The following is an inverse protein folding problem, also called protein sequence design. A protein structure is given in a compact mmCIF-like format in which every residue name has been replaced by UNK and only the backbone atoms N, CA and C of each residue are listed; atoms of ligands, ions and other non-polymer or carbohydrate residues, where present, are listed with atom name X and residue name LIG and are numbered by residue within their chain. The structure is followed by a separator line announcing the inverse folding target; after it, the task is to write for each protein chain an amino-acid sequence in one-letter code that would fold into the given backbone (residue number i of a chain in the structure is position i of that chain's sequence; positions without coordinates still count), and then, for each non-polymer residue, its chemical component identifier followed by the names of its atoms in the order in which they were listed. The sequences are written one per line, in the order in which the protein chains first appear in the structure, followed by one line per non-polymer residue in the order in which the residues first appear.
data_IF_742526863251
#
_entry.id   IF_742526863251
#
_cell.length_a   1.000
_cell.length_b   1.000
_cell.length_c   1.000
_cell.angle_alpha   90.00
_cell.angle_beta   90.00
_cell.angle_gamma   90.00
#
_symmetry.space_group_name_H-M   'P 1'
#
loop_
_entity.id
_entity.type
_entity.pdbx_description
1 polymer ?
#
# COMPACT_ATOMS: atom_id res chain seq x y z
N UNK A 1 33.52 -22.38 18.50
CA UNK A 1 32.70 -22.95 17.90
C UNK A 1 32.26 -21.61 17.45
N UNK A 2 31.73 -20.71 15.56
CA UNK A 2 31.18 -19.70 15.77
C UNK A 2 30.08 -19.61 16.36
N UNK A 3 29.19 -18.11 17.07
CA UNK A 3 27.96 -18.16 17.39
C UNK A 3 27.15 -18.36 16.20
N UNK A 4 25.65 -18.89 16.54
CA UNK A 4 24.80 -19.08 15.06
C UNK A 4 24.70 -17.48 15.23
N UNK A 5 23.80 -17.28 13.67
CA UNK A 5 23.70 -15.84 13.44
C UNK A 5 22.19 -15.90 13.26
N UNK A 6 21.55 -14.94 13.74
CA UNK A 6 20.31 -14.00 13.65
C UNK A 6 20.49 -12.94 12.39
N UNK A 7 19.35 -12.76 11.29
CA UNK A 7 18.76 -11.36 10.92
C UNK A 7 17.89 -10.82 11.69
N UNK A 8 18.18 -9.44 11.88
CA UNK A 8 17.44 -8.46 12.33
C UNK A 8 16.83 -7.46 11.59
N UNK A 9 15.17 -7.56 11.24
CA UNK A 9 14.64 -6.79 10.79
C UNK A 9 15.22 -5.35 10.64
N UNK A 10 15.71 -4.44 10.77
CA UNK A 10 16.47 -3.07 11.12
C UNK A 10 16.12 -2.52 10.63
N UNK A 11 15.19 -0.88 11.12
CA UNK A 11 14.78 0.12 10.79
C UNK A 11 15.74 1.65 11.30
N UNK A 12 16.72 1.09 12.06
CA UNK A 12 17.26 1.87 13.34
C UNK A 12 16.45 2.84 14.04
N UNK A 13 15.34 2.66 14.20
CA UNK A 13 14.36 3.19 15.68
C UNK A 13 14.84 2.71 17.08
N UNK A 14 14.06 2.96 17.67
CA UNK A 14 14.95 2.61 18.90
C UNK A 14 13.97 1.32 19.48
N UNK A 15 13.17 0.57 18.88
CA UNK A 15 12.50 -0.94 19.12
C UNK A 15 13.68 -1.78 18.82
N UNK A 16 13.87 -1.78 17.81
CA UNK A 16 15.14 -2.62 16.66
C UNK A 16 16.38 -2.28 16.95
N UNK A 17 16.66 -0.95 17.53
CA UNK A 17 18.36 -0.93 18.16
C UNK A 17 18.52 -1.61 19.79
N UNK A 18 17.50 -1.43 20.67
CA UNK A 18 16.95 -2.57 21.94
C UNK A 18 17.32 -3.87 21.67
N UNK A 19 16.68 -3.94 20.67
CA UNK A 19 16.40 -5.33 20.15
C UNK A 19 17.92 -6.59 19.65
N UNK A 20 19.22 -5.60 19.62
CA UNK A 20 20.31 -5.97 18.86
C UNK A 20 20.83 -6.70 20.37
N UNK A 21 21.16 -5.52 21.38
CA UNK A 21 21.79 -6.32 22.95
C UNK A 21 20.95 -7.40 23.29
N UNK A 22 19.56 -7.13 23.51
CA UNK A 22 18.59 -8.48 23.55
C UNK A 22 18.94 -9.53 23.22
N UNK A 23 19.22 -10.19 21.67
CA UNK A 23 19.75 -10.96 20.81
C UNK A 23 20.81 -11.43 21.36
N UNK A 24 21.64 -11.03 21.98
CA UNK A 24 23.21 -11.25 22.45
C UNK A 24 22.90 -11.85 23.64
N UNK A 25 22.30 -11.40 24.65
CA UNK A 25 22.10 -11.41 26.02
C UNK A 25 21.06 -13.03 26.15
N UNK A 26 20.03 -12.77 25.66
CA UNK A 26 19.25 -13.82 25.72
C UNK A 26 19.21 -15.18 25.00
N UNK A 27 19.99 -15.02 23.63
CA UNK A 27 20.28 -15.68 23.06
C UNK A 27 21.52 -16.47 22.90
N UNK A 28 22.45 -15.79 23.23
CA UNK A 28 24.09 -16.00 22.51
C UNK A 28 23.92 -15.71 20.78
N UNK A 29 23.19 -14.96 20.35
CA UNK A 29 23.43 -14.64 18.74
C UNK A 29 24.51 -14.10 18.59
N UNK A 30 25.26 -14.35 17.24
CA UNK A 30 25.91 -12.97 16.78
C UNK A 30 24.81 -12.21 15.39
N UNK A 31 24.52 -11.28 15.91
CA UNK A 31 23.16 -10.06 14.94
C UNK A 31 23.86 -9.81 14.00
N UNK A 32 23.35 -9.89 13.35
CA UNK A 32 23.62 -9.41 11.76
C UNK A 32 22.13 -8.49 11.10
N UNK A 33 22.13 -7.08 11.28
CA UNK A 33 21.09 -6.53 10.72
C UNK A 33 20.92 -6.25 9.31
N UNK A 34 19.97 -6.07 8.90
CA UNK A 34 19.24 -6.03 7.37
C UNK A 34 18.39 -4.77 7.49
N UNK A 35 19.09 -3.67 6.98
CA UNK A 35 17.71 -2.83 6.18
C UNK A 35 17.43 -2.51 4.81
N UNK A 36 15.79 -2.32 4.31
CA UNK A 36 15.70 -2.70 3.05
C UNK A 36 15.17 -1.25 2.98
N UNK A 37 15.81 -1.03 2.01
CA UNK A 37 15.19 0.72 1.35
C UNK A 37 14.22 0.14 0.10
N UNK A 38 12.81 0.52 0.74
CA UNK A 38 11.79 0.77 -0.29
C UNK A 38 11.48 2.19 -0.37
N UNK A 39 12.75 2.97 -0.70
CA UNK A 39 12.38 4.78 -1.14
C UNK A 39 12.11 5.68 0.15
N UNK A 40 12.47 5.41 1.55
CA UNK A 40 12.44 5.89 2.76
C UNK A 40 13.29 7.39 2.73
N UNK A 41 14.55 7.61 2.03
CA UNK A 41 14.73 8.34 1.74
C UNK A 41 16.10 8.42 3.08
N UNK A 42 16.48 10.00 3.43
CA UNK A 42 17.08 10.30 4.54
C UNK A 42 16.84 9.48 5.96
N UNK A 43 15.68 8.65 6.40
CA UNK A 43 15.92 7.53 7.55
C UNK A 43 16.87 6.77 6.81
N UNK A 44 17.97 6.33 6.26
CA UNK A 44 18.92 5.73 5.89
C UNK A 44 20.64 6.32 6.37
N UNK A 45 20.44 7.51 7.22
CA UNK A 45 21.17 7.98 6.99
C UNK A 45 22.15 7.83 8.60
N UNK A 46 23.21 7.60 8.39
CA UNK A 46 24.00 7.13 9.73
C UNK A 46 23.79 5.79 10.52
N UNK A 47 22.62 4.71 9.82
CA UNK A 47 22.25 3.64 9.93
C UNK A 47 23.22 2.41 10.59
N UNK A 48 24.07 2.25 9.45
CA UNK A 48 25.26 1.47 9.58
C UNK A 48 25.99 1.94 10.78
N UNK A 49 26.54 2.96 11.23
CA UNK A 49 27.36 3.53 12.57
C UNK A 49 26.62 3.08 13.86
N UNK A 50 25.07 2.94 13.97
CA UNK A 50 24.14 3.28 14.89
C UNK A 50 24.16 1.34 15.24
N UNK A 51 23.85 1.06 14.36
CA UNK A 51 23.69 -0.56 14.10
C UNK A 51 25.19 -1.51 14.91
N UNK A 52 26.03 -0.88 14.39
CA UNK A 52 27.66 -1.63 14.86
C UNK A 52 27.69 -0.96 16.01
N UNK A 53 27.64 0.22 16.65
CA UNK A 53 27.78 0.39 17.65
C UNK A 53 27.14 -0.02 18.97
N UNK A 54 25.43 -0.50 18.61
CA UNK A 54 24.51 -0.80 19.23
C UNK A 54 25.18 -2.61 19.56
N UNK A 55 25.96 -2.86 18.53
CA UNK A 55 26.82 -4.56 18.89
C UNK A 55 26.44 -5.57 18.05
N UNK A 56 25.73 -4.40 17.03
CA UNK A 56 25.25 -5.74 15.51
C UNK A 56 26.99 -6.16 14.70
N UNK A 57 27.03 -7.21 14.26
CA UNK A 57 28.77 -8.14 13.79
C UNK A 57 28.21 -7.09 12.28
N UNK A 58 27.28 -6.71 11.97
CA UNK A 58 26.94 -5.98 10.12
C UNK A 58 25.71 -5.52 10.12
N UNK A 59 25.68 -4.69 9.24
CA UNK A 59 24.41 -4.02 8.16
C UNK A 59 24.39 -4.20 7.01
N UNK A 60 23.37 -4.77 6.66
CA UNK A 60 22.93 -4.94 4.79
C UNK A 60 21.88 -3.74 5.13
N UNK A 61 22.64 -2.91 4.09
CA UNK A 61 21.49 -2.04 3.09
C UNK A 61 20.87 -2.44 1.73
N UNK A 62 19.84 -2.97 1.60
CA UNK A 62 19.40 -3.76 0.87
C UNK A 62 18.33 -2.43 -0.12
N UNK A 63 18.97 -2.37 -1.39
CA UNK A 63 17.67 -1.21 -2.37
C UNK A 63 17.01 -2.14 -3.41
N UNK A 64 15.46 -2.10 -2.85
CA UNK A 64 14.52 -2.45 -3.37
C UNK A 64 13.42 -1.97 -3.96
N UNK A 65 14.09 -0.82 -4.41
CA UNK A 65 12.98 0.51 -4.76
C UNK A 65 12.53 0.00 -5.92
N UNK A 66 13.18 -0.21 -7.10
CA UNK A 66 12.93 -0.61 -8.54
C UNK A 66 11.75 -1.76 -8.13
N UNK A 67 12.22 -2.91 -8.16
CA UNK A 67 11.66 -3.84 -7.43
C UNK A 67 10.24 -3.57 -6.49
N UNK A 68 10.03 -3.21 -5.85
CA UNK A 68 8.97 -2.56 -5.28
C UNK A 68 8.01 -2.13 -6.10
N UNK A 69 8.12 -1.13 -6.67
CA UNK A 69 7.50 -0.49 -7.69
C UNK A 69 7.50 -1.33 -8.96
N UNK A 70 7.83 -2.29 -9.43
CA UNK A 70 7.27 -3.30 -10.15
C UNK A 70 6.37 -4.15 -9.98
N UNK A 71 6.88 -5.12 -9.12
CA UNK A 71 6.61 -5.91 -8.60
C UNK A 71 5.67 -6.44 -7.36
N UNK A 72 5.15 -5.15 -6.61
CA UNK A 72 4.64 -4.88 -5.13
C UNK A 72 3.56 -3.85 -5.58
N UNK A 73 3.84 -2.45 -5.72
CA UNK A 73 2.79 -1.27 -6.29
C UNK A 73 2.39 -1.93 -7.34
N UNK A 74 2.87 -1.69 -8.20
CA UNK A 74 2.26 -2.18 -9.58
C UNK A 74 1.37 -3.44 -10.16
N UNK A 75 1.44 -4.39 -9.44
CA UNK A 75 0.34 -5.07 -9.07
C UNK A 75 -1.24 -4.96 -8.41
N UNK A 76 -0.85 -3.78 -6.96
CA UNK A 76 -1.96 -3.34 -6.56
C UNK A 76 -2.35 -2.06 -7.47
N UNK A 77 -1.86 -1.63 -8.41
CA UNK A 77 -2.27 -0.41 -8.62
C UNK A 77 -3.24 -1.25 -9.72
N UNK A 78 -2.38 -1.94 -10.60
CA UNK A 78 -2.89 -2.72 -11.86
C UNK A 78 -4.72 -3.48 -11.39
N UNK A 79 -4.76 -3.95 -9.86
CA UNK A 79 -5.75 -4.78 -9.19
C UNK A 79 -6.67 -3.71 -9.12
N UNK A 80 -6.64 -2.67 -8.84
CA UNK A 80 -7.25 -1.64 -7.88
C UNK A 80 -7.85 -1.71 -6.53
N UNK A 81 -6.36 -2.23 -6.01
CA UNK A 81 -6.24 -2.83 -4.75
C UNK A 81 -6.59 -1.96 -3.82
N UNK A 82 -7.63 -1.30 -2.91
CA UNK A 82 -8.05 -0.66 -1.93
C UNK A 82 -8.87 -0.83 -0.66
N UNK A 83 -7.99 -1.32 0.26
CA UNK A 83 -8.82 -1.53 1.41
C UNK A 83 -9.52 -1.01 1.90
N UNK A 84 -10.57 -1.56 2.39
CA UNK A 84 -11.77 -0.53 3.06
C UNK A 84 -12.48 0.89 2.32
N UNK A 85 -12.07 0.68 0.67
CA UNK A 85 -12.15 1.74 0.23
C UNK A 85 -11.45 3.08 0.29
N UNK A 86 -10.42 2.83 0.89
CA UNK A 86 -9.61 4.00 1.49
C UNK A 86 -8.02 3.81 1.46
N UNK A 87 -7.59 2.77 1.74
CA UNK A 87 -6.18 2.36 2.35
C UNK A 87 -5.55 1.84 0.85
N UNK A 88 -4.64 2.91 0.63
CA UNK A 88 -3.72 2.07 -0.70
C UNK A 88 -2.15 1.54 -0.47
N UNK A 89 -2.28 0.11 1.07
CA UNK A 89 -1.80 -0.69 1.27
C UNK A 89 -0.17 -0.73 1.23
N UNK A 90 0.34 0.90 1.42
CA UNK A 90 1.79 1.20 1.15
C UNK A 90 2.01 0.50 2.20
N UNK A 91 1.77 0.26 3.56
CA UNK A 91 2.66 -0.22 4.69
C UNK A 91 2.75 -2.36 4.36
N UNK A 92 1.47 -2.29 3.62
CA UNK A 92 1.14 -3.64 3.62
C UNK A 92 2.29 -4.65 2.50
N UNK A 93 1.87 -3.72 1.10
CA UNK A 93 3.12 -4.25 0.11
C UNK A 93 3.83 -3.99 0.34
N UNK A 94 5.03 -3.12 0.88
CA UNK A 94 6.08 -3.05 1.12
C UNK A 94 6.61 -4.34 2.03
N UNK A 95 6.15 -5.32 3.23
CA UNK A 95 6.01 -6.08 4.06
C UNK A 95 6.57 -7.10 3.59
N UNK A 96 6.28 -7.62 2.03
CA UNK A 96 6.63 -8.75 1.59
C UNK A 96 8.05 -8.68 0.84
N UNK A 97 8.29 -7.71 0.37
CA UNK A 97 9.65 -7.21 -0.12
C UNK A 97 10.71 -7.77 1.06
N UNK A 98 10.21 -6.59 1.61
CA UNK A 98 10.85 -6.17 2.94
C UNK A 98 11.67 -7.94 3.53
N UNK A 99 10.60 -8.72 4.03
CA UNK A 99 10.48 -10.12 4.61
C UNK A 99 11.13 -11.10 3.24
N UNK A 100 11.17 -11.02 2.40
CA UNK A 100 12.13 -11.85 1.11
C UNK A 100 13.34 -11.72 0.67
N UNK A 101 13.60 -10.12 1.61
CA UNK A 101 15.10 -9.70 1.60
C UNK A 101 15.56 -9.81 2.30
N UNK A 102 14.87 -10.26 4.03
CA UNK A 102 15.35 -10.91 5.09
C UNK A 102 15.94 -12.02 4.43
N UNK A 103 15.06 -13.26 4.51
CA UNK A 103 15.09 -14.62 4.18
C UNK A 103 16.59 -14.62 3.00
N UNK A 104 16.50 -13.71 2.30
CA UNK A 104 17.59 -13.79 1.08
C UNK A 104 19.52 -13.40 1.73
N UNK A 105 19.20 -12.67 2.60
CA UNK A 105 20.12 -12.01 3.61
C UNK A 105 20.61 -13.27 4.71
N UNK A 106 19.20 -13.86 5.38
CA UNK A 106 19.38 -14.99 6.13
C UNK A 106 19.77 -16.52 5.64
N UNK A 107 20.17 -16.32 4.54
CA UNK A 107 20.62 -17.42 4.00
C UNK A 107 22.31 -17.36 3.23
N UNK A 108 22.29 -15.95 3.01
CA UNK A 108 23.35 -15.38 2.30
C UNK A 108 24.46 -15.84 3.97
N UNK A 109 24.01 -15.26 5.00
CA UNK A 109 24.80 -15.33 5.99
C UNK A 109 24.93 -16.75 6.73
N UNK A 110 24.04 -17.90 6.43
CA UNK A 110 23.63 -18.94 6.84
C UNK A 110 23.30 -18.91 8.42
N UNK A 111 22.48 -17.69 8.77
CA UNK A 111 21.50 -17.60 9.92
C UNK A 111 20.76 -18.61 10.36
N UNK A 112 20.38 -19.02 11.27
CA UNK A 112 19.66 -19.82 11.99
C UNK A 112 18.24 -19.24 12.22
N UNK A 113 18.60 -17.60 12.59
CA UNK A 113 16.42 -17.39 12.67
C UNK A 113 16.85 -15.96 11.86
N UNK A 114 15.53 -15.09 11.80
CA UNK A 114 15.16 -14.32 11.39
C UNK A 114 13.94 -13.38 12.64
N UNK A 115 14.55 -12.27 13.09
CA UNK A 115 13.99 -11.64 14.12
C UNK A 115 13.29 -10.38 13.37
N UNK A 116 12.18 -9.65 13.82
CA UNK A 116 11.08 -8.65 14.00
C UNK A 116 10.90 -8.01 14.91
N UNK A 117 11.09 -6.31 15.25
CA UNK A 117 10.53 -5.61 16.13
C UNK A 117 8.95 -5.46 15.91
N UNK A 118 8.42 -6.10 15.55
CA UNK A 118 7.23 -5.42 14.50
C UNK A 118 6.02 -5.99 16.29
N UNK A 119 5.51 -4.82 16.96
CA UNK A 119 4.31 -4.88 18.68
C UNK A 119 3.71 -6.39 17.72
N UNK A 120 2.99 -6.86 19.19
CA UNK A 120 2.12 -7.62 18.94
C UNK A 120 0.43 -6.90 18.70
N UNK A 121 0.21 -5.79 18.59
CA UNK A 121 -0.52 -4.61 18.51
C UNK A 121 -0.85 -4.79 16.83
N UNK A 122 0.27 -4.77 16.51
CA UNK A 122 0.57 -4.54 14.61
C UNK A 122 -0.12 -5.41 14.12
N UNK A 123 0.16 -5.25 12.64
CA UNK A 123 -0.22 -5.96 11.66
C UNK A 123 1.35 -6.58 11.12
N UNK A 124 2.41 -6.00 11.34
CA UNK A 124 3.09 -6.53 10.61
C UNK A 124 3.90 -7.45 11.24
N UNK A 125 3.86 -7.92 12.71
CA UNK A 125 3.75 -9.37 13.09
C UNK A 125 3.62 -10.51 11.81
N UNK A 126 2.12 -10.66 10.91
CA UNK A 126 1.41 -11.55 10.71
C UNK A 126 2.02 -11.38 9.35
N UNK A 127 2.21 -10.34 9.14
CA UNK A 127 2.74 -10.11 7.20
C UNK A 127 4.45 -10.36 7.08
N UNK A 128 5.37 -10.08 8.25
CA UNK A 128 6.68 -10.42 8.12
C UNK A 128 6.86 -12.11 8.22
N UNK A 129 6.17 -12.68 9.47
CA UNK A 129 6.26 -14.13 10.03
C UNK A 129 5.50 -14.73 8.42
N UNK A 130 4.45 -14.98 8.03
CA UNK A 130 3.58 -15.17 6.70
C UNK A 130 4.60 -15.12 5.32
N UNK A 131 5.67 -14.74 5.52
CA UNK A 131 6.11 -14.68 4.26
C UNK A 131 7.12 -15.39 4.49
N UNK A 132 8.19 -15.36 5.72
CA UNK A 132 9.20 -15.82 6.21
C UNK A 132 8.68 -17.19 6.07
N UNK A 133 7.57 -17.76 6.47
CA UNK A 133 6.89 -19.20 6.72
C UNK A 133 6.83 -19.51 5.57
N UNK A 134 6.50 -18.82 4.01
CA UNK A 134 6.20 -19.61 3.15
C UNK A 134 7.32 -19.52 2.27
N UNK A 135 8.72 -18.81 2.46
CA UNK A 135 10.06 -18.99 1.82
C UNK A 135 10.76 -18.98 2.89
N UNK A 136 10.98 -19.86 3.43
CA UNK A 136 12.03 -20.03 4.76
C UNK A 136 11.30 -20.93 5.77
N UNK A 137 10.58 -22.08 5.81
CA UNK A 137 10.31 -22.71 6.80
C UNK A 137 10.70 -23.40 7.69
N UNK A 138 11.93 -23.38 7.25
CA UNK A 138 12.78 -23.93 8.14
C UNK A 138 13.79 -23.25 9.27
N UNK A 139 13.76 -22.12 8.62
CA UNK A 139 14.44 -20.78 9.78
C UNK A 139 13.37 -20.26 11.11
N UNK A 140 13.52 -20.05 12.48
CA UNK A 140 13.24 -19.61 13.31
C UNK A 140 12.89 -18.34 13.29
N UNK A 141 11.27 -17.90 13.85
CA UNK A 141 11.29 -16.57 13.68
C UNK A 141 11.26 -16.44 15.18
N UNK A 142 11.65 -14.92 15.57
CA UNK A 142 11.58 -14.33 17.35
C UNK A 142 11.03 -12.99 16.79
N UNK A 143 9.98 -13.44 17.40
CA UNK A 143 9.34 -11.69 17.81
C UNK A 143 9.29 -11.88 19.35
N UNK A 144 10.55 -10.16 19.54
CA UNK A 144 10.64 -10.01 20.91
C UNK A 144 9.33 -9.45 21.84
N UNK A 145 8.22 -8.44 21.13
CA UNK A 145 7.06 -8.39 21.68
C UNK A 145 5.89 -9.56 22.22
N UNK A 146 6.53 -10.65 22.01
CA UNK A 146 5.72 -12.43 22.24
C UNK A 146 6.70 -12.62 23.06
N UNK A 147 7.79 -12.75 23.26
CA UNK A 147 8.82 -13.45 23.97
C UNK A 147 8.81 -12.99 25.10
N UNK A 148 8.76 -14.19 26.43
CA UNK A 148 8.41 -13.80 28.13
C UNK A 148 9.76 -13.74 28.44
N UNK A 149 11.00 -13.22 27.55
CA UNK A 149 12.36 -12.95 27.90
C UNK A 149 12.21 -11.24 27.63
N UNK A 150 11.55 -10.95 27.14
CA UNK A 150 11.22 -9.78 26.57
C UNK A 150 10.36 -8.39 27.58
N UNK A 151 11.40 -7.52 28.73
CA UNK A 151 10.94 -6.79 29.74
C UNK A 151 10.24 -5.31 29.18
N UNK A 152 10.87 -5.27 28.43
CA UNK A 152 10.57 -3.79 27.70
C UNK A 152 9.07 -3.54 27.34
N UNK A 153 8.17 -3.37 27.98
CA UNK A 153 6.75 -2.64 28.14
C UNK A 153 6.07 -1.49 27.66
N UNK A 154 7.31 -0.38 27.52
CA UNK A 154 7.29 1.02 27.16
C UNK A 154 8.61 1.59 26.56
N UNK A 155 8.37 2.45 26.06
CA UNK A 155 9.40 3.43 24.79
C UNK A 155 10.91 3.84 26.19
N UNK A 156 9.97 4.03 27.61
CA UNK A 156 11.09 4.78 28.63
C UNK A 156 12.10 3.24 28.85
N UNK A 157 10.97 2.19 29.41
CA UNK A 157 12.09 0.89 29.66
C UNK A 157 13.10 0.83 28.53
N UNK A 158 12.57 1.22 27.24
CA UNK A 158 14.06 0.89 26.38
C UNK A 158 15.02 1.30 26.07
N UNK A 159 14.28 3.22 26.05
CA UNK A 159 15.78 4.26 26.30
C UNK A 159 16.63 3.85 27.88
N UNK A 160 16.23 3.48 28.89
CA UNK A 160 16.64 3.12 30.00
C UNK A 160 17.46 1.87 29.63
N UNK A 161 16.95 0.56 29.13
CA UNK A 161 17.68 -0.22 28.15
C UNK A 161 19.03 -0.29 27.39
N UNK A 162 18.63 0.74 26.55
CA UNK A 162 19.64 1.00 25.81
C UNK A 162 21.09 2.18 26.39
N UNK A 163 20.82 2.93 27.01
CA UNK A 163 21.58 3.38 27.98
C UNK A 163 22.15 2.67 28.73
N UNK A 164 21.68 1.44 29.65
CA UNK A 164 22.50 0.73 30.30
C UNK A 164 23.49 0.00 29.62
N UNK A 165 23.64 -0.14 28.47
CA UNK A 165 23.84 -0.79 27.45
C UNK A 165 25.07 0.55 26.46
N UNK A 166 25.30 1.37 27.04
CA UNK A 166 26.46 2.55 26.71
C UNK A 166 25.23 3.43 24.48
N UNK A 167 24.28 2.68 24.69
CA UNK A 167 23.63 3.05 23.67
C UNK A 167 23.44 4.30 23.26
N UNK A 168 23.77 5.33 23.05
CA UNK A 168 23.34 6.83 22.82
C UNK A 168 22.55 7.13 21.58
N UNK A 169 21.09 7.32 21.82
CA UNK A 169 20.17 7.26 20.83
C UNK A 169 19.89 8.45 20.67
N UNK A 170 19.31 9.52 19.51
CA UNK A 170 19.39 10.87 19.15
C UNK A 170 17.82 10.80 19.08
N UNK A 171 17.34 9.92 19.87
CA UNK A 171 16.07 10.24 19.87
C UNK A 171 15.52 10.91 21.93
N UNK A 172 14.67 11.37 21.37
CA UNK A 172 14.10 12.15 23.13
C UNK A 172 12.91 11.66 23.21
N UNK A 173 12.44 11.61 24.58
CA UNK A 173 11.07 11.12 24.70
C UNK A 173 9.91 11.75 23.92
N UNK A 174 10.16 12.26 23.18
CA UNK A 174 8.98 13.37 22.67
C UNK A 174 8.24 12.80 22.54
N UNK A 175 6.90 13.66 22.30
CA UNK A 175 5.66 13.31 21.67
C UNK A 175 5.52 13.51 20.06
N UNK A 176 5.74 12.37 19.53
CA UNK A 176 5.58 12.27 17.70
C UNK A 176 5.02 10.97 17.88
N UNK A 177 4.35 11.86 16.59
CA UNK A 177 3.51 10.45 15.74
C UNK A 177 4.38 9.34 15.45
N UNK A 178 3.78 7.95 15.93
CA UNK A 178 4.37 6.64 15.01
C UNK A 178 4.30 7.11 13.98
N UNK A 179 5.12 6.67 12.46
CA UNK A 179 5.71 6.89 11.70
C UNK A 179 5.79 5.47 10.56
N UNK A 180 5.57 5.21 9.50
CA UNK A 180 6.05 4.07 8.22
C UNK A 180 6.13 5.09 7.27
N UNK A 181 7.04 4.90 6.51
CA UNK A 181 7.36 5.58 5.25
C UNK A 181 8.47 4.77 4.15
N UNK A 182 7.45 4.66 2.54
CA UNK A 182 8.20 3.99 1.55
C UNK A 182 8.48 5.00 0.46
N UNK A 183 8.65 4.94 -0.76
CA UNK A 183 8.35 5.59 -1.97
C UNK A 183 6.77 6.02 -2.01
N UNK A 184 5.80 5.03 -1.65
CA UNK A 184 4.64 4.76 -1.89
C UNK A 184 3.97 6.05 -0.89
N UNK A 185 4.06 5.97 0.32
CA UNK A 185 3.43 6.66 1.31
C UNK A 185 3.83 7.19 2.58
N UNK A 186 3.38 7.55 3.49
CA UNK A 186 3.60 7.65 4.98
C UNK A 186 2.32 7.37 5.74
N UNK A 187 2.68 6.41 7.00
CA UNK A 187 1.47 6.58 7.59
C UNK A 187 1.80 7.29 9.20
N UNK A 188 0.77 7.76 9.84
CA UNK A 188 0.86 8.72 10.90
C UNK A 188 -0.19 7.92 11.99
N UNK A 189 0.62 7.37 12.93
CA UNK A 189 -0.51 7.25 14.10
C UNK A 189 0.15 7.69 15.36
N UNK A 190 -0.77 7.32 16.79
CA UNK A 190 -0.64 7.98 17.98
C UNK A 190 -1.15 9.36 18.01
N UNK A 191 -0.93 9.95 19.27
CA UNK A 191 -1.13 11.31 19.92
C UNK A 191 -3.04 11.68 19.76
N UNK A 192 -3.09 12.74 19.16
CA UNK A 192 -4.77 12.45 19.12
C UNK A 192 -5.14 11.92 18.38
N UNK A 193 -4.54 11.14 16.92
CA UNK A 193 -5.27 10.07 16.43
C UNK A 193 -6.20 9.04 17.34
N UNK A 194 -4.94 8.80 18.24
CA UNK A 194 -5.83 7.10 19.29
C UNK A 194 -7.74 7.88 19.73
N UNK A 195 -7.66 9.67 19.50
CA UNK A 195 -9.04 10.09 19.94
C UNK A 195 -10.14 9.65 18.75
N UNK A 196 -10.54 9.09 18.34
CA UNK A 196 -11.24 9.11 17.14
C UNK A 196 -12.29 11.14 16.93
N UNK A 197 -12.20 11.16 17.98
CA UNK A 197 -13.17 13.03 18.37
C UNK A 197 -12.37 13.83 18.01
N UNK A 198 -11.23 13.68 18.05
CA UNK A 198 -10.41 14.55 17.53
C UNK A 198 -9.55 15.02 16.07
N UNK A 199 -9.58 16.55 15.81
CA UNK A 199 -8.92 17.22 14.36
C UNK A 199 -7.54 16.32 14.59
N UNK A 200 -7.17 15.66 12.97
CA UNK A 200 -5.72 15.92 13.33
C UNK A 200 -5.34 17.27 13.09
N UNK A 201 -4.20 17.31 13.83
CA UNK A 201 -3.22 18.77 13.12
C UNK A 201 -2.59 18.50 12.12
N UNK A 202 -2.79 18.74 10.91
CA UNK A 202 -2.63 18.60 9.83
C UNK A 202 -1.13 19.58 9.61
N UNK A 203 -0.94 20.54 10.05
CA UNK A 203 -0.23 21.25 10.44
C UNK A 203 1.59 20.78 10.70
N UNK A 204 1.46 19.73 12.00
CA UNK A 204 2.69 19.30 12.31
C UNK A 204 2.72 17.57 11.57
N UNK A 205 1.48 17.03 11.50
CA UNK A 205 1.16 15.47 10.63
C UNK A 205 2.09 15.58 9.64
N UNK A 206 1.63 16.56 8.22
CA UNK A 206 2.27 16.12 7.16
C UNK A 206 2.99 16.66 7.08
N UNK A 207 3.87 15.22 5.94
CA UNK A 207 5.35 15.62 5.95
C UNK A 207 6.13 15.22 4.07
N UNK A 208 5.03 14.80 3.69
CA UNK A 208 4.53 14.53 2.13
C UNK A 208 4.14 15.39 1.29
N UNK A 209 2.87 16.36 1.75
CA UNK A 209 2.19 17.52 1.13
C UNK A 209 2.05 18.76 1.94
N UNK A 210 1.26 19.31 1.95
CA UNK A 210 0.20 20.39 2.68
C UNK A 210 -1.30 19.70 2.96
N UNK A 211 -1.99 20.98 3.59
CA UNK A 211 -3.71 20.36 3.38
C UNK A 211 -4.29 21.26 2.17
N UNK A 212 -5.36 20.69 1.68
CA UNK A 212 -5.77 21.45 0.85
C UNK A 212 -6.41 23.13 1.09
N UNK A 213 -6.48 23.45 2.25
CA UNK A 213 -6.72 24.58 2.78
C UNK A 213 -4.89 25.60 1.78
N UNK A 214 -4.00 25.09 2.73
CA UNK A 214 -3.05 25.75 1.88
C UNK A 214 -2.16 25.04 1.03
N UNK A 215 -2.85 24.61 -0.14
CA UNK A 215 -2.66 24.31 -1.58
C UNK A 215 -2.84 25.93 -2.87
N UNK A 216 -1.94 25.49 -3.30
CA UNK A 216 -2.19 26.45 -4.36
C UNK A 216 -3.45 26.76 -4.88
N UNK A 217 -3.85 28.21 -5.08
CA UNK A 217 -5.06 28.48 -5.61
C UNK A 217 -4.96 28.47 -7.26
N UNK A 218 -3.54 28.48 -8.16
CA UNK A 218 -3.78 27.82 -9.31
C UNK A 218 -3.74 26.15 -9.61
N UNK A 219 -4.79 26.15 -10.72
CA UNK A 219 -4.70 24.42 -10.98
C UNK A 219 -2.84 24.31 -11.86
N UNK A 220 -2.80 22.91 -11.55
CA UNK A 220 -1.67 22.23 -11.99
C UNK A 220 -2.07 21.22 -13.30
N UNK A 221 -1.56 21.12 -14.63
CA UNK A 221 -2.34 20.48 -15.60
C UNK A 221 -0.76 19.11 -15.61
N UNK A 222 -1.23 17.97 -15.21
CA UNK A 222 -0.74 16.62 -15.86
C UNK A 222 -1.25 15.82 -16.99
N UNK A 223 -0.32 15.40 -17.81
CA UNK A 223 -0.72 14.13 -18.40
C UNK A 223 0.17 13.16 -18.01
N UNK A 224 -0.09 11.61 -18.35
CA UNK A 224 0.51 10.93 -18.40
C UNK A 224 0.06 9.94 -19.44
N UNK A 225 1.01 8.44 -19.40
CA UNK A 225 0.83 7.94 -20.62
C UNK A 225 0.77 6.82 -19.87
N UNK A 226 0.12 5.72 -20.85
CA UNK A 226 0.31 4.44 -20.07
C UNK A 226 0.53 3.19 -21.03
N UNK A 227 0.99 2.15 -20.98
CA UNK A 227 1.08 0.90 -21.82
C UNK A 227 1.25 -0.39 -21.06
N UNK A 228 0.19 -1.04 -21.84
CA UNK A 228 -0.60 -2.38 -20.85
C UNK A 228 -0.83 -2.54 -19.49
N UNK A 229 -1.15 -1.11 -18.91
CA UNK A 229 -1.58 -0.69 -17.54
C UNK A 229 -0.50 -0.29 -16.77
N UNK A 230 0.77 -0.10 -17.13
CA UNK A 230 1.75 0.25 -16.78
C UNK A 230 2.17 2.11 -17.03
N UNK A 231 2.58 2.93 -16.38
CA UNK A 231 3.17 4.24 -16.70
C UNK A 231 4.00 4.26 -17.39
N UNK A 232 4.64 5.23 -18.49
CA UNK A 232 5.60 5.52 -19.04
C UNK A 232 6.18 6.64 -18.88
N UNK A 233 5.38 8.04 -19.00
CA UNK A 233 5.53 9.30 -19.25
C UNK A 233 4.95 10.11 -18.20
N UNK A 234 5.28 11.39 -17.72
CA UNK A 234 4.55 12.68 -17.38
C UNK A 234 5.06 13.92 -18.36
N UNK A 235 4.19 14.48 -18.67
CA UNK A 235 3.99 15.73 -18.74
C UNK A 235 5.20 15.07 -20.46
N UNK A 236 5.20 14.36 -21.11
CA UNK A 236 5.96 14.05 -22.63
C UNK A 236 7.34 13.34 -22.12
N UNK A 237 7.95 13.54 -20.88
CA UNK A 237 9.15 12.68 -20.08
C UNK A 237 9.01 11.39 -19.74
N UNK A 238 9.83 10.35 -20.96
CA UNK A 238 9.64 8.97 -19.90
C UNK A 238 10.70 8.81 -19.32
N UNK A 239 9.82 7.82 -18.03
CA UNK A 239 10.34 7.85 -16.62
C UNK A 239 10.55 6.36 -16.18
N UNK A 240 11.03 5.69 -15.53
CA UNK A 240 10.91 4.38 -14.85
C UNK A 240 10.19 4.85 -13.77
N UNK A 241 8.83 3.75 -13.23
CA UNK A 241 7.40 3.90 -12.56
C UNK A 241 8.65 4.37 -10.83
N UNK A 242 9.70 4.08 -10.44
CA UNK A 242 10.10 4.68 -9.37
C UNK A 242 9.86 6.42 -9.06
N UNK A 243 10.35 6.78 -10.67
CA UNK A 243 10.81 8.50 -10.73
C UNK A 243 9.07 9.10 -11.08
N UNK A 244 8.36 8.25 -11.66
CA UNK A 244 7.11 8.59 -11.95
C UNK A 244 6.72 8.80 -10.46
N UNK A 245 6.73 7.69 -9.84
CA UNK A 245 5.36 7.67 -8.55
C UNK A 245 6.49 9.39 -7.56
N UNK A 246 7.82 9.57 -7.41
CA UNK A 246 8.45 10.40 -7.21
C UNK A 246 7.73 11.83 -7.26
N UNK A 247 7.86 11.70 -8.71
CA UNK A 247 7.22 12.54 -9.25
C UNK A 247 5.84 13.35 -8.97
N UNK A 248 4.79 12.28 -9.57
CA UNK A 248 3.51 12.48 -8.53
C UNK A 248 3.42 12.78 -7.18
N UNK A 249 4.18 12.21 -6.30
CA UNK A 249 4.35 12.50 -4.67
C UNK A 249 4.96 14.33 -4.84
N UNK A 250 5.43 14.82 -5.38
CA UNK A 250 5.70 16.07 -5.80
C UNK A 250 4.58 16.93 -5.80
N UNK A 251 4.04 16.50 -6.82
CA UNK A 251 2.68 17.42 -7.44
C UNK A 251 1.51 17.04 -6.82
N UNK A 252 1.58 15.52 -5.95
CA UNK A 252 0.47 15.44 -5.67
C UNK A 252 -0.05 16.30 -3.99
N UNK A 253 1.46 16.07 -3.07
CA UNK A 253 2.00 17.21 -2.15
C UNK A 253 1.32 18.30 -2.08
N UNK A 254 2.41 19.00 -3.07
CA UNK A 254 1.92 20.42 -3.26
C UNK A 254 0.48 20.99 -3.24
N UNK A 255 -0.50 20.01 -3.99
CA UNK A 255 -1.90 20.35 -4.31
C UNK A 255 -3.09 19.42 -3.18
N UNK A 256 -1.94 19.35 -1.92
CA UNK A 256 -2.96 18.38 -0.87
C UNK A 256 -4.17 17.30 -1.22
N UNK A 257 -3.20 16.71 -2.03
CA UNK A 257 -3.73 15.34 -2.99
C UNK A 257 -3.18 14.05 -1.58
N UNK A 258 -4.47 12.95 -1.55
CA UNK A 258 -3.90 12.02 -1.07
C UNK A 258 -3.83 12.14 0.57
N UNK A 259 -4.18 12.49 0.86
CA UNK A 259 -5.02 12.42 2.62
C UNK A 259 -5.81 11.52 2.98
N UNK A 260 -5.55 10.62 3.46
CA UNK A 260 -6.76 9.62 4.14
C UNK A 260 -6.84 9.49 5.79
N UNK A 261 -7.48 9.88 6.16
CA UNK A 261 -7.93 9.52 7.53
C UNK A 261 -9.21 8.21 7.58
N UNK A 262 -8.80 7.45 8.27
CA UNK A 262 -9.60 6.20 8.03
C UNK A 262 -9.63 5.72 10.01
N UNK A 263 -10.60 4.81 10.11
CA UNK A 263 -10.44 3.91 11.19
C UNK A 263 -10.60 2.49 10.60
N UNK A 264 -9.75 1.57 10.59
CA UNK A 264 -9.53 0.57 9.63
C UNK A 264 -9.79 -0.55 10.67
N UNK A 265 -10.35 -1.70 10.49
CA UNK A 265 -9.80 -2.85 10.93
C UNK A 265 -8.53 -3.98 10.62
N UNK A 266 -7.97 -4.01 11.90
CA UNK A 266 -6.75 -4.47 11.81
C UNK A 266 -6.97 -5.88 11.75
N UNK A 267 -6.21 -6.75 11.13
CA UNK A 267 -6.46 -8.54 11.29
C UNK A 267 -6.00 -9.05 12.19
N UNK A 268 -5.56 -8.47 13.61
CA UNK A 268 -5.38 -9.18 14.69
C UNK A 268 -6.72 -8.50 15.45
N UNK A 269 -7.84 -8.25 14.78
CA UNK A 269 -9.45 -7.84 15.09
C UNK A 269 -9.80 -6.59 15.94
N UNK A 270 -8.68 -5.64 16.18
CA UNK A 270 -9.02 -4.20 16.88
C UNK A 270 -9.09 -3.26 15.86
N UNK A 271 -10.05 -2.20 15.91
CA UNK A 271 -10.07 -0.82 15.18
C UNK A 271 -8.74 0.34 15.51
N UNK A 272 -8.08 0.66 14.72
CA UNK A 272 -7.08 1.29 14.74
C UNK A 272 -7.07 2.66 13.73
N UNK A 273 -7.08 3.91 14.50
CA UNK A 273 -7.54 5.07 13.32
C UNK A 273 -5.35 5.54 12.80
N UNK A 274 -5.63 6.30 11.38
CA UNK A 274 -4.29 5.76 10.95
C UNK A 274 -4.76 7.69 10.20
N UNK A 275 -3.46 8.74 9.76
CA UNK A 275 -3.91 8.84 8.95
C UNK A 275 -2.73 8.99 8.07
N UNK A 276 -3.03 8.69 6.26
CA UNK A 276 -2.21 8.24 5.20
C UNK A 276 -1.60 9.37 4.47
N UNK A 277 -0.82 9.96 3.48
CA UNK A 277 -0.61 10.69 2.92
C UNK A 277 0.43 9.45 2.01
N UNK A 278 -0.38 9.69 0.92
CA UNK A 278 -0.43 8.91 -0.32
C UNK A 278 -0.73 9.79 -1.84
N UNK A 279 0.10 10.39 -1.84
CA UNK A 279 -0.37 11.80 -2.98
C UNK A 279 0.38 11.31 -4.14
N UNK A 280 1.06 10.85 -4.58
CA UNK A 280 1.33 10.20 -6.03
C UNK A 280 0.81 8.81 -6.27
N UNK A 281 0.58 8.00 -5.28
CA UNK A 281 -0.39 6.66 -5.30
C UNK A 281 -1.70 7.23 -5.64
N UNK A 282 -2.51 8.26 -4.94
CA UNK A 282 -3.57 8.61 -5.60
C UNK A 282 -3.99 8.78 -6.96
N UNK A 283 -3.13 9.67 -7.33
CA UNK A 283 -2.56 10.49 -8.68
C UNK A 283 -2.80 9.35 -9.23
N UNK A 284 -2.22 8.10 -9.71
CA UNK A 284 -1.59 7.26 -10.23
C UNK A 284 -2.85 5.74 -10.16
N UNK A 285 -3.13 5.56 -9.58
CA UNK A 285 -4.91 5.17 -8.82
C UNK A 285 -6.23 5.55 -9.89
N UNK A 286 -6.05 6.93 -9.78
CA UNK A 286 -7.26 7.74 -10.39
C UNK A 286 -6.53 7.70 -12.26
N UNK A 287 -5.74 7.65 -12.71
CA UNK A 287 -5.23 7.62 -13.62
C UNK A 287 -5.70 5.85 -14.31
N UNK A 288 -4.80 5.38 -13.95
CA UNK A 288 -4.85 3.89 -14.32
C UNK A 288 -6.26 3.21 -14.28
N UNK A 289 -7.18 4.01 -13.40
CA UNK A 289 -8.92 3.69 -12.98
C UNK A 289 -9.70 4.16 -14.61
N UNK A 290 -9.01 6.01 -14.86
CA UNK A 290 -9.94 6.31 -15.85
C UNK A 290 -9.14 6.22 -17.42
N UNK A 291 -8.38 5.59 -17.34
CA UNK A 291 -7.91 4.62 -18.41
C UNK A 291 -8.59 3.03 -18.84
N UNK A 292 -8.71 2.55 -17.92
CA UNK A 292 -9.91 1.14 -17.62
C UNK A 292 -11.15 1.79 -18.42
N UNK A 293 -11.73 2.77 -17.50
CA UNK A 293 -13.24 3.49 -18.71
C UNK A 293 -13.14 3.58 -19.80
N UNK A 294 -12.36 3.27 -20.35
CA UNK A 294 -12.65 3.23 -21.76
C UNK A 294 -12.18 2.31 -22.84
N UNK A 295 -11.16 1.27 -22.11
CA UNK A 295 -10.31 -0.07 -22.42
C UNK A 295 -11.31 -1.28 -22.14
N UNK A 296 -11.73 -1.25 -21.48
CA UNK A 296 -12.17 -2.38 -20.82
C UNK A 296 -13.90 -2.39 -20.62
N UNK A 297 -14.46 -3.92 -20.94
CA UNK A 297 -15.75 -3.88 -21.54
C UNK A 297 -16.55 -4.09 -19.61
N UNK A 298 -17.79 -3.97 -19.27
CA UNK A 298 -18.85 -3.76 -18.30
C UNK A 298 -18.04 -5.00 -17.69
N UNK A 299 -18.37 -6.12 -17.94
CA UNK A 299 -18.04 -7.64 -17.28
C UNK A 299 -17.07 -7.76 -16.80
N UNK A 300 -15.87 -7.43 -17.43
CA UNK A 300 -14.13 -7.39 -17.11
C UNK A 300 -14.33 -6.56 -16.30
N UNK A 301 -14.91 -5.56 -16.01
CA UNK A 301 -14.79 -4.28 -15.23
C UNK A 301 -15.40 -4.70 -13.87
N UNK A 302 -16.39 -5.03 -14.13
CA UNK A 302 -17.74 -5.29 -12.67
C UNK A 302 -16.30 -7.03 -11.95
N UNK A 303 -16.04 -7.99 -12.77
CA UNK A 303 -15.36 -8.91 -12.16
C UNK A 303 -14.05 -8.46 -11.42
N UNK A 304 -13.00 -7.65 -12.28
CA UNK A 304 -11.85 -6.73 -11.54
C UNK A 304 -12.10 -6.22 -10.39
N UNK A 305 -12.84 -5.29 -10.58
CA UNK A 305 -13.32 -4.78 -9.40
C UNK A 305 -13.47 -5.44 -8.23
N UNK A 306 -14.48 -6.73 -8.11
CA UNK A 306 -14.49 -7.75 -6.88
C UNK A 306 -13.23 -8.19 -6.76
N UNK A 307 -12.69 -8.90 -7.68
CA UNK A 307 -11.17 -9.36 -7.36
C UNK A 307 -9.96 -8.18 -7.02
N UNK A 308 -10.29 -7.22 -7.31
CA UNK A 308 -9.42 -6.07 -6.93
C UNK A 308 -9.57 -5.56 -5.16
N UNK A 309 -10.76 -5.64 -4.74
CA UNK A 309 -11.53 -5.82 -3.27
C UNK A 309 -10.56 -7.14 -2.24
N UNK A 310 -10.52 -8.36 -3.27
CA UNK A 310 -9.70 -9.34 -2.66
C UNK A 310 -8.67 -9.48 -2.56
N UNK A 311 -7.90 -8.69 -3.60
CA UNK A 311 -6.30 -8.64 -3.81
C UNK A 311 -6.08 -7.72 -2.62
N UNK A 312 -6.99 -6.78 -2.17
CA UNK A 312 -6.33 -5.56 -1.52
C UNK A 312 -6.29 -6.72 -0.04
N UNK A 313 -7.71 -7.40 0.10
CA UNK A 313 -7.81 -8.09 1.46
C UNK A 313 -6.45 -8.73 1.82
N UNK A 314 -6.25 -9.55 0.48
CA UNK A 314 -5.14 -10.68 0.73
C UNK A 314 -3.93 -10.14 1.09
N UNK A 315 -3.40 -9.11 0.59
CA UNK A 315 -1.86 -7.64 0.68
C UNK A 315 -2.36 -7.55 1.67
N UNK A 316 -3.40 -6.84 2.58
CA UNK A 316 -3.61 -6.47 3.73
C UNK A 316 -3.37 -7.30 4.88
N UNK A 317 -3.39 -8.55 4.56
CA UNK A 317 -3.56 -9.80 5.70
C UNK A 317 -2.19 -10.27 5.78
N UNK A 318 -1.42 -9.58 4.78
CA UNK A 318 0.15 -10.11 4.60
C UNK A 318 -0.02 -11.87 3.84
N UNK A 319 -0.57 -12.23 3.02
CA UNK A 319 -1.00 -13.28 2.36
C UNK A 319 -0.47 -13.32 0.81
N UNK A 320 0.87 -12.80 0.46
CA UNK A 320 1.72 -12.22 -0.89
C UNK A 320 1.43 -13.51 -1.24
N UNK A 321 2.32 -14.41 -0.52
CA UNK A 321 3.24 -15.65 -1.06
C UNK A 321 2.30 -16.89 -1.39
N UNK A 322 0.62 -16.48 -1.62
CA UNK A 322 -0.14 -17.51 -2.06
C UNK A 322 -1.08 -17.92 -2.79
N UNK A 323 -1.48 -18.94 -3.54
CA UNK A 323 -2.31 -19.49 -4.87
C UNK A 323 -3.08 -18.18 -5.09
N UNK A 324 -4.20 -18.15 -4.41
CA UNK A 324 -5.08 -17.14 -4.46
C UNK A 324 -4.39 -15.90 -4.75
N UNK A 325 -3.72 -15.29 -4.31
CA UNK A 325 -3.10 -14.02 -5.07
C UNK A 325 -2.72 -13.53 -6.50
N UNK A 326 -1.56 -14.94 -6.37
CA UNK A 326 -1.35 -15.40 -7.48
C UNK A 326 -2.14 -15.92 -8.76
N UNK A 327 -3.21 -16.30 -8.53
CA UNK A 327 -4.54 -16.55 -8.97
C UNK A 327 -5.23 -15.17 -9.48
N UNK A 328 -5.50 -14.37 -8.90
CA UNK A 328 -5.94 -12.81 -8.99
C UNK A 328 -4.78 -12.26 -9.99
N UNK A 329 -3.93 -12.05 -9.60
CA UNK A 329 -2.92 -11.44 -10.21
C UNK A 329 -3.17 -11.79 -11.67
N UNK A 330 -2.51 -12.62 -11.97
CA UNK A 330 -3.06 -13.55 -13.26
C UNK A 330 -4.28 -13.04 -14.08
N UNK A 331 -5.17 -12.97 -13.41
CA UNK A 331 -6.58 -12.75 -14.07
C UNK A 331 -6.11 -10.79 -14.27
N UNK A 332 -5.99 -10.04 -13.40
CA UNK A 332 -5.48 -9.28 -13.41
C UNK A 332 -4.60 -8.53 -14.69
N UNK A 333 -3.69 -9.22 -14.72
CA UNK A 333 -2.75 -8.84 -15.96
C UNK A 333 -3.15 -9.10 -16.88
N UNK A 334 -4.10 -10.10 -17.32
CA UNK A 334 -4.65 -10.28 -18.58
C UNK A 334 -5.85 -9.23 -19.38
N UNK A 335 -6.21 -8.44 -18.43
CA UNK A 335 -7.25 -7.68 -18.60
C UNK A 335 -6.11 -6.06 -19.01
N UNK A 336 -4.81 -6.01 -18.80
CA UNK A 336 -4.15 -4.79 -18.91
C UNK A 336 -3.90 -4.59 -20.55
N UNK A 337 -3.91 -5.95 -20.94
CA UNK A 337 -2.93 -5.96 -22.10
C UNK A 337 -3.27 -4.65 -23.24
N UNK A 338 -4.68 -3.92 -23.28
CA UNK A 338 -5.34 -2.84 -23.86
C UNK A 338 -5.43 -1.62 -22.88
N UNK A 339 -5.18 -1.61 -22.18
CA UNK A 339 -4.99 -0.28 -20.48
C UNK A 339 -3.54 0.11 -21.25
N UNK A 340 -3.64 0.60 -22.38
CA UNK A 340 -3.14 1.79 -22.94
C UNK A 340 -3.27 2.87 -23.54
N UNK A 341 -2.63 4.20 -23.52
CA UNK A 341 -3.01 5.45 -23.49
C UNK A 341 -2.86 6.80 -22.89
N UNK A 342 -3.38 8.16 -23.25
CA UNK A 342 -2.95 8.98 -22.60
C UNK A 342 -3.83 9.58 -21.67
N UNK A 343 -3.82 9.69 -20.30
CA UNK A 343 -4.63 10.46 -19.37
C UNK A 343 -4.20 12.34 -18.62
N UNK A 344 -5.06 12.68 -19.28
CA UNK A 344 -4.82 13.94 -18.77
C UNK A 344 -5.56 14.68 -17.43
N UNK A 345 -5.23 15.21 -16.40
CA UNK A 345 -5.40 15.44 -15.24
C UNK A 345 -5.39 17.03 -15.01
N UNK A 346 -6.18 18.00 -14.16
CA UNK A 346 -6.20 19.23 -13.52
C UNK A 346 -5.93 18.97 -11.75
N UNK A 347 -4.98 18.82 -11.61
CA UNK A 347 -4.29 19.17 -9.90
C UNK A 347 -4.77 20.59 -9.33
N UNK A 348 -5.92 20.24 -7.72
CA UNK A 348 -6.62 21.38 -7.61
C UNK A 348 -6.71 21.24 -6.04
N UNK A 349 -6.49 21.63 -5.19
CA UNK A 349 -6.88 21.91 -3.78
C UNK A 349 -7.26 20.25 -3.26
N UNK A 350 -6.37 19.31 -3.29
CA UNK A 350 -6.83 18.43 -2.54
C UNK A 350 -7.66 17.21 -3.81
N UNK A 351 -8.03 17.70 -5.26
CA UNK A 351 -8.79 17.18 -6.48
C UNK A 351 -7.92 17.07 -7.31
N UNK A 352 -8.53 15.70 -7.86
CA UNK A 352 -7.75 15.18 -8.71
C UNK A 352 -9.40 15.44 -9.87
N UNK A 353 -9.22 16.40 -11.27
CA UNK A 353 -10.26 16.83 -11.96
C UNK A 353 -10.35 16.18 -13.16
N UNK A 354 -10.92 15.14 -13.59
CA UNK A 354 -10.37 14.59 -14.98
C UNK A 354 -10.66 15.78 -16.40
N UNK A 355 -9.31 15.95 -16.88
CA UNK A 355 -9.22 17.16 -18.03
C UNK A 355 -8.99 16.14 -19.97
N UNK A 356 -9.12 15.17 -19.93
CA UNK A 356 -9.40 13.98 -21.19
C UNK A 356 -8.49 13.08 -21.22
N UNK A 357 -9.04 11.89 -21.65
CA UNK A 357 -8.72 10.56 -21.72
C UNK A 357 -8.89 9.94 -23.27
N UNK A 358 -7.80 9.47 -23.67
CA UNK A 358 -7.48 8.73 -25.18
C UNK A 358 -7.04 7.54 -25.57
N UNK A 359 -7.58 6.82 -26.02
CA UNK A 359 -6.55 5.17 -26.21
C UNK A 359 -6.95 4.70 -27.22
N UNK A 360 -6.21 4.25 -28.21
CA UNK A 360 -6.29 3.52 -29.61
C UNK A 360 -7.37 2.46 -29.14
N UNK A 361 -7.20 1.43 -28.02
CA UNK A 361 -8.25 0.58 -27.71
C UNK A 361 -9.47 0.82 -27.41
N UNK A 362 -9.77 2.48 -27.57
CA UNK A 362 -11.47 2.53 -26.86
C UNK A 362 -12.30 1.77 -27.50
N UNK A 363 -13.12 1.26 -26.22
CA UNK A 363 -14.85 1.29 -26.52
C UNK A 363 -15.28 2.01 -26.80
N UNK A 364 -14.94 3.09 -26.27
CA UNK A 364 -16.09 4.29 -26.84
C UNK A 364 -16.17 4.54 -28.12
N UNK A 365 -17.22 4.85 -28.59
CA UNK A 365 -17.76 5.34 -29.60
C UNK A 365 -18.64 6.14 -30.22
N UNK A 366 -17.60 7.62 -30.31
CA UNK A 366 -18.62 8.65 -30.36
C UNK A 366 -19.91 8.50 -30.97
N UNK A 367 -19.77 8.05 -32.45
CA UNK A 367 -21.00 7.88 -33.21
C UNK A 367 -21.93 6.98 -32.94
N UNK A 368 -21.85 5.70 -31.85
CA UNK A 368 -22.97 5.47 -31.09
C UNK A 368 -23.16 5.81 -29.74
N UNK A 369 -22.50 6.27 -29.23
CA UNK A 369 -22.89 7.26 -28.14
C UNK A 369 -23.24 8.51 -28.46
N UNK A 370 -23.79 9.33 -29.56
CA UNK A 370 -23.91 10.89 -29.49
C UNK A 370 -25.06 10.60 -29.82
N UNK A 371 -26.06 12.09 -29.34
CA UNK A 371 -27.42 12.22 -29.26
C UNK A 371 -27.35 12.73 -30.22
N UNK A 372 -26.56 13.27 -31.26
CA UNK A 372 -26.74 13.99 -32.72
C UNK A 372 -26.81 13.48 -33.34
N UNK A 373 -25.96 12.37 -33.80
CA UNK A 373 -25.98 11.60 -35.19
C UNK A 373 -26.30 10.69 -35.15
N UNK A 374 -26.48 9.93 -36.17
CA UNK A 374 -27.89 9.40 -36.77
C UNK A 374 -27.42 7.71 -36.12
N UNK A 375 -28.37 6.75 -36.20
CA UNK A 375 -28.62 5.83 -35.92
C UNK A 375 -27.82 4.82 -36.53
N UNK A 376 -26.44 4.52 -35.75
CA UNK A 376 -26.00 3.34 -35.90
C UNK A 376 -26.51 1.55 -35.50
N UNK A 377 -27.46 1.62 -34.90
CA UNK A 377 -28.35 0.72 -35.05
C UNK A 377 -29.36 0.70 -34.94
N UNK A 378 -30.60 0.04 -35.17
CA UNK A 378 -31.97 -0.38 -34.97
C UNK A 378 -32.64 0.14 -33.62
N UNK A 379 -32.81 1.12 -33.43
CA UNK A 379 -33.65 1.53 -32.04
C UNK A 379 -34.50 0.44 -31.82
N UNK A 380 -35.26 -0.01 -32.47
CA UNK A 380 -36.32 -1.41 -32.12
C UNK A 380 -35.88 -2.48 -31.75
N UNK A 381 -34.45 -2.82 -32.13
CA UNK A 381 -34.19 -3.70 -31.04
C UNK A 381 -34.26 -3.70 -29.11
N UNK A 382 -34.14 -2.46 -29.14
CA UNK A 382 -34.38 -2.28 -27.60
C UNK A 382 -35.62 -2.78 -26.96
N UNK A 383 -36.81 -2.80 -28.07
CA UNK A 383 -38.09 -3.13 -27.46
C UNK A 383 -38.46 -4.57 -27.37
N UNK A 384 -37.84 -6.00 -27.86
CA UNK A 384 -37.62 -6.85 -27.71
C UNK A 384 -36.59 -7.26 -26.45
N UNK A 385 -35.69 -6.53 -26.65
CA UNK A 385 -35.10 -6.71 -25.08
C UNK A 385 -35.70 -6.20 -23.57
N UNK A 386 -35.83 -5.03 -24.02
CA UNK A 386 -36.72 -4.65 -22.91
C UNK A 386 -37.58 -5.48 -22.20
N UNK A 387 -38.48 -6.15 -23.03
CA UNK A 387 -39.83 -6.79 -23.02
C UNK A 387 -39.25 -8.20 -22.31
N UNK A 388 -38.27 -9.21 -23.05
CA UNK A 388 -37.63 -10.36 -21.97
C UNK A 388 -36.78 -9.92 -21.09
N UNK A 389 -36.19 -9.22 -20.77
CA UNK A 389 -35.24 -8.75 -19.79
C UNK A 389 -36.03 -8.32 -18.25
N UNK A 390 -37.31 -7.20 -19.06
CA UNK A 390 -38.40 -6.91 -18.01
C UNK A 390 -39.28 -8.15 -17.77
N UNK A 391 -39.29 -9.37 -18.22
CA UNK A 391 -40.43 -10.53 -17.72
C UNK A 391 -40.24 -10.80 -16.46
N UNK A 392 -39.05 -11.06 -15.49
CA UNK A 392 -39.45 -11.53 -13.91
C UNK A 392 -40.21 -10.21 -13.48
N UNK A 393 -40.05 -9.08 -13.24
CA UNK A 393 -40.66 -7.75 -12.75
C UNK A 393 -42.05 -7.50 -13.07
N UNK A 394 -42.37 -8.22 -14.66
CA UNK A 394 -43.69 -8.44 -15.02
C UNK A 394 -44.71 -9.78 -14.26
N UNK A 395 -43.95 -10.78 -14.15
CA UNK A 395 -44.48 -12.11 -13.49
C UNK A 395 -45.01 -11.76 -12.32
N UNK A 396 -43.56 -11.03 -11.63
CA UNK A 396 -43.58 -10.95 -9.82
C UNK A 396 -44.92 -9.57 -9.93
N UNK A 397 -45.40 -8.48 -10.46
CA UNK A 397 -46.16 -7.64 -10.21
C UNK A 397 -47.90 -8.58 -10.06
N UNK A 398 -47.69 -9.17 -11.48
CA UNK A 398 -48.87 -10.14 -11.78
C UNK A 398 -49.43 -10.81 -10.50
N UNK A 399 -48.35 -11.82 -9.84
CA UNK A 399 -48.89 -12.37 -8.79
C UNK A 399 -48.91 -11.70 -7.65
N UNK A 400 -48.38 -10.51 -7.13
CA UNK A 400 -48.50 -9.70 -6.18
C UNK A 400 -49.86 -9.36 -6.28
N UNK A 401 -50.44 -8.66 -7.64
CA UNK A 401 -52.14 -8.38 -7.71
C UNK A 401 -53.15 -9.23 -7.25
N UNK A 402 -52.39 -10.63 -7.84
CA UNK A 402 -53.35 -11.58 -7.61
C UNK A 402 -53.57 -12.33 -6.36
N UNK A 403 -52.27 -12.23 -5.49
CA UNK A 403 -52.22 -12.23 -3.98
C UNK A 403 -53.18 -11.44 -3.50
N UNK A 404 -53.22 -10.17 -3.38
CA UNK A 404 -54.06 -8.80 -3.13
C UNK A 404 -55.43 -9.26 -3.14
N UNK A 405 -55.66 -9.01 -4.09
CA UNK A 405 -57.35 -9.72 -4.86
C UNK A 405 -57.64 -11.33 -4.15
N UNK A 406 -57.00 -11.89 -3.76
CA UNK A 406 -57.27 -12.62 -2.93
C UNK A 406 -57.36 -12.84 -0.92
N UNK A 407 -56.82 -11.36 -1.03
CA UNK A 407 -56.72 -11.23 0.53
C UNK A 407 -58.49 -10.42 0.98
N UNK A 408 -58.85 -10.27 -0.18
CA UNK A 408 -60.30 -9.19 0.14
C UNK A 408 -61.75 -10.37 0.08
#
# INVERSE_FOLDING_TARGET
MSKEKVVLAYSGGLDTTAIIPWLKETYDFDVVCCCVDCGQGEELDGLEERALYSGASKLYIEDITDDFCENYIMPCVQADAVYENKYLLGTSMARPGIAAKLVEVARKENAVAICHGATGKGNDQIRFELVIKALAPDLKIIAPWRDDKWQMDSREAEIEYCKAHDIHLPFSVDNSYSRDRNLWHISHEGLELEDPACEPNYDHLLVLGVSPEKAPDEPEYLTMTFEAGVPKTINGEEMKVADIIRKLNELGGKHGIGIVDIVENRVVGMKSRGVYETPGGTILMAAHEQLEELTLDRETMETKKKLGSQFAQVVYEGKWYTPLREAIQAFVESTQKYVTGEVKFKLYKGNIIKAGTTSPYSLYNESLASFTTGDLYDHHDADGFITLFGLPLKVRAMMLKEVEQNKK
#
